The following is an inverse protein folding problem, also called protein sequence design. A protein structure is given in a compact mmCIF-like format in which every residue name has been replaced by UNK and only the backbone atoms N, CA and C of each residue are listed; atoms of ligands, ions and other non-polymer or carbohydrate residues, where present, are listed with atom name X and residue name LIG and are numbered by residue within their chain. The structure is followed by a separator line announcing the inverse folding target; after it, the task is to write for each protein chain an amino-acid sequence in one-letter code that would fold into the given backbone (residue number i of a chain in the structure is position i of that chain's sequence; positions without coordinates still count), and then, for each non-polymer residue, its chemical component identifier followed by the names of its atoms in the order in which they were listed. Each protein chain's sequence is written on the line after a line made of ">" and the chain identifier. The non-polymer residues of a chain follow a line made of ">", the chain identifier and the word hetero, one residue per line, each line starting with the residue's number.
data_IF_973496029953
#
_entry.id   IF_973496029953
#
_cell.length_a   1.000
_cell.length_b   1.000
_cell.length_c   1.000
_cell.angle_alpha   90.00
_cell.angle_beta   90.00
_cell.angle_gamma   90.00
#
_symmetry.space_group_name_H-M   'P 1'
#
loop_
_entity.id
_entity.type
_entity.pdbx_description
1 polymer ?
#
# COMPACT_ATOMS: atom_id res chain seq x y z
N UNK A 1 -12.82 9.85 -19.11
CA UNK A 1 -11.63 10.80 -18.19
C UNK A 1 -10.70 9.90 -17.16
N UNK A 2 -9.36 9.77 -16.84
CA UNK A 2 -8.29 9.38 -16.72
C UNK A 2 -8.42 10.02 -15.27
N UNK A 3 -8.39 9.66 -14.02
CA UNK A 3 -8.17 10.08 -12.51
C UNK A 3 -7.01 10.23 -12.27
N UNK A 4 -6.48 11.02 -12.39
CA UNK A 4 -5.08 10.91 -11.65
C UNK A 4 -4.92 10.06 -10.49
N UNK A 5 -5.86 10.22 -9.60
CA UNK A 5 -5.12 9.59 -8.24
C UNK A 5 -5.41 8.37 -8.00
N UNK A 6 -6.38 7.87 -9.36
CA UNK A 6 -6.68 6.51 -9.45
C UNK A 6 -5.62 5.81 -9.96
N UNK A 7 -5.06 6.79 -10.90
CA UNK A 7 -3.17 6.21 -11.68
C UNK A 7 -2.78 6.06 -11.01
N UNK A 8 -2.72 7.07 -9.88
CA UNK A 8 -1.49 6.72 -8.81
C UNK A 8 -1.89 5.50 -7.96
N UNK A 9 -2.77 5.24 -7.80
CA UNK A 9 -2.89 3.95 -6.28
C UNK A 9 -2.82 3.34 -7.51
N UNK A 10 -3.02 2.73 -8.72
CA UNK A 10 -2.46 1.52 -9.44
C UNK A 10 -1.16 1.59 -9.53
N UNK A 11 0.22 2.67 -9.01
CA UNK A 11 1.36 2.55 -9.70
C UNK A 11 1.99 2.00 -7.92
N UNK A 12 1.16 2.53 -7.23
CA UNK A 12 1.49 2.40 -5.90
C UNK A 12 1.29 0.96 -5.42
N UNK A 13 0.28 0.25 -5.72
CA UNK A 13 0.08 -0.98 -6.00
C UNK A 13 0.73 -1.93 -6.50
N UNK A 14 0.83 -1.51 -7.65
CA UNK A 14 2.06 -2.16 -8.67
C UNK A 14 3.19 -2.26 -7.85
N UNK A 15 3.68 -1.52 -6.90
CA UNK A 15 5.24 -1.45 -6.34
C UNK A 15 4.99 -1.98 -5.54
N UNK A 16 3.71 -1.89 -4.54
CA UNK A 16 3.79 -2.59 -3.04
C UNK A 16 3.81 -4.23 -3.74
N UNK A 17 3.38 -4.42 -4.71
CA UNK A 17 3.42 -6.19 -5.21
C UNK A 17 4.87 -6.47 -5.50
N UNK A 18 5.54 -5.51 -6.31
CA UNK A 18 6.54 -5.94 -6.85
C UNK A 18 7.76 -5.92 -5.53
N UNK A 19 7.66 -5.06 -4.27
CA UNK A 19 8.32 -5.22 -3.04
C UNK A 19 7.85 -6.23 -2.48
N UNK A 20 6.64 -6.90 -2.20
CA UNK A 20 6.41 -7.78 -1.45
C UNK A 20 6.85 -9.16 -2.23
N UNK A 21 6.82 -9.31 -3.69
CA UNK A 21 7.69 -10.56 -4.27
C UNK A 21 8.88 -10.49 -4.05
N UNK A 22 10.24 -8.99 -4.17
CA UNK A 22 11.10 -8.82 -3.63
C UNK A 22 11.51 -9.89 -2.85
N UNK A 23 10.76 -9.59 -1.83
CA UNK A 23 10.69 -9.94 0.15
C UNK A 23 10.83 -11.64 -0.57
N UNK A 24 10.03 -12.18 -0.96
CA UNK A 24 10.20 -13.36 -0.92
C UNK A 24 11.53 -14.13 -1.56
N UNK A 25 12.18 -13.60 -2.17
CA UNK A 25 13.35 -13.60 -2.88
C UNK A 25 14.31 -14.02 -2.20
N UNK A 26 15.48 -14.48 -2.18
CA UNK A 26 16.92 -14.34 -1.50
C UNK A 26 17.58 -13.20 -1.39
N UNK A 27 17.53 -12.42 -0.29
CA UNK A 27 18.21 -10.95 -0.08
C UNK A 27 19.04 -11.02 0.77
N UNK A 28 20.16 -10.24 0.78
CA UNK A 28 20.55 -9.84 1.96
C UNK A 28 20.07 -8.89 2.78
N UNK A 29 21.10 -9.07 4.26
CA UNK A 29 20.40 -7.59 4.74
C UNK A 29 20.26 -6.88 4.70
N UNK A 30 20.42 -5.90 4.01
CA UNK A 30 20.63 -4.85 3.97
C UNK A 30 19.81 -4.50 2.48
N UNK A 31 19.88 -5.38 1.47
CA UNK A 31 18.61 -5.11 0.30
C UNK A 31 17.12 -5.34 1.33
N UNK A 32 17.41 -6.44 1.84
CA UNK A 32 16.06 -6.72 2.46
C UNK A 32 15.69 -4.98 3.46
N UNK A 33 16.36 -5.08 4.17
CA UNK A 33 16.14 -3.48 4.80
C UNK A 33 15.98 -2.57 3.99
N UNK A 34 16.27 -2.36 3.12
CA UNK A 34 15.94 -0.98 2.04
C UNK A 34 14.37 -1.88 1.42
N UNK A 35 14.33 -2.59 0.68
CA UNK A 35 12.95 -3.23 0.27
C UNK A 35 11.87 -2.92 1.04
N UNK A 36 11.99 -3.38 2.61
CA UNK A 36 10.98 -3.17 3.63
C UNK A 36 10.79 -1.92 3.43
N UNK A 37 11.56 -0.19 3.62
CA UNK A 37 11.78 0.60 3.98
C UNK A 37 10.71 0.91 2.70
N UNK A 38 11.44 0.82 1.40
CA UNK A 38 10.48 1.21 0.11
C UNK A 38 8.61 0.73 0.12
N UNK A 39 9.08 -0.66 0.80
CA UNK A 39 7.26 -0.71 0.85
C UNK A 39 6.62 -0.40 1.61
N UNK A 40 6.86 -0.13 2.84
CA UNK A 40 6.46 0.68 4.01
C UNK A 40 5.97 2.42 3.39
N UNK A 41 7.03 3.34 2.62
CA UNK A 41 6.61 3.93 2.06
C UNK A 41 5.84 4.17 0.94
N UNK A 42 5.63 3.04 -0.10
CA UNK A 42 4.53 2.71 -0.83
C UNK A 42 3.32 2.87 -0.06
N UNK A 43 3.38 1.57 0.88
CA UNK A 43 1.82 1.30 1.48
C UNK A 43 1.17 2.83 2.11
N UNK A 44 2.31 3.37 2.83
CA UNK A 44 1.72 4.65 3.27
C UNK A 44 1.31 5.76 2.34
N UNK A 45 1.92 5.85 1.59
CA UNK A 45 1.78 7.04 0.44
C UNK A 45 0.39 6.50 -0.19
N UNK A 46 0.29 4.90 -0.54
CA UNK A 46 -0.95 4.76 -0.78
C UNK A 46 -2.26 4.79 0.02
N UNK A 47 -2.21 4.79 1.56
CA UNK A 47 -3.40 5.06 2.31
C UNK A 47 -3.57 6.78 2.19
N UNK A 48 -2.74 7.30 2.02
CA UNK A 48 -3.03 8.71 2.03
C UNK A 48 -3.25 9.37 0.83
N UNK A 49 -3.38 8.70 -0.22
CA UNK A 49 -4.00 8.61 -1.55
C UNK A 49 -5.56 8.58 -1.30
N UNK A 50 -5.72 7.01 -0.45
CA UNK A 50 -6.96 6.53 0.15
C UNK A 50 -7.75 7.43 -0.15
N UNK A 51 -7.05 7.76 1.23
CA UNK A 51 -8.15 8.59 1.92
C UNK A 51 -8.49 10.07 1.38
N UNK A 52 -7.72 10.39 0.75
CA UNK A 52 -8.15 11.45 -0.25
C UNK A 52 -8.80 11.54 -1.31
N UNK A 53 -8.95 10.21 -2.21
CA UNK A 53 -9.79 10.15 -2.78
C UNK A 53 -10.98 9.91 -2.54
N UNK A 54 -10.82 9.13 -1.29
CA UNK A 54 -12.00 8.70 -0.97
C UNK A 54 -12.54 9.11 0.80
N UNK A 55 -12.85 10.31 0.52
CA UNK A 55 -12.98 11.43 1.93
C UNK A 55 -13.57 9.94 2.52
N UNK A 56 -14.93 9.65 2.40
CA UNK A 56 -15.72 9.01 3.26
C UNK A 56 -15.66 7.55 3.49
N UNK A 57 -15.33 6.99 4.55
CA UNK A 57 -15.49 6.14 5.44
C UNK A 57 -15.88 5.11 4.52
N UNK A 58 -15.29 3.54 4.21
CA UNK A 58 -16.18 2.36 3.53
C UNK A 58 -16.28 1.86 4.56
N UNK A 59 -17.47 1.32 4.98
CA UNK A 59 -18.16 0.31 5.88
C UNK A 59 -16.94 -0.97 6.32
N UNK A 60 -16.49 -1.40 5.08
CA UNK A 60 -16.03 -2.52 5.24
C UNK A 60 -14.39 -2.36 6.07
N UNK A 61 -14.05 -1.49 6.15
CA UNK A 61 -13.02 -0.96 6.58
C UNK A 61 -13.21 -1.67 8.05
N UNK A 62 -12.14 -2.03 8.07
CA UNK A 62 -12.22 -2.98 9.32
C UNK A 62 -11.85 -2.62 10.24
N UNK A 63 -12.66 -1.75 10.57
CA UNK A 63 -12.40 -1.54 11.81
C UNK A 63 -13.79 -2.25 12.17
N UNK A 64 -14.68 -2.54 11.55
CA UNK A 64 -15.67 -3.44 11.95
C UNK A 64 -15.17 -4.45 12.22
N UNK A 65 -14.26 -4.95 11.85
CA UNK A 65 -13.81 -6.32 11.99
C UNK A 65 -13.44 -6.37 13.35
N UNK A 66 -12.72 -5.50 13.91
CA UNK A 66 -12.37 -5.93 14.99
C UNK A 66 -13.58 -5.39 15.91
N UNK A 67 -13.71 -5.05 15.81
CA UNK A 67 -14.29 -5.02 16.97
C UNK A 67 -15.46 -5.87 17.56
N UNK A 68 -15.52 -6.50 16.87
CA UNK A 68 -16.17 -7.05 16.92
C UNK A 68 -16.26 -7.98 17.80
N UNK A 69 -16.01 -8.02 18.14
CA UNK A 69 -15.91 -8.46 19.21
C UNK A 69 -16.45 -8.95 19.70
#
# INVERSE_FOLDING_TARGET
>A
MIDENLERLRVHRNNIQRYRRLLATKLSELERAYVLKRLQDEESASQALIQTTFPFSLPSAGQSSHRAA
#
